data_IF_095480194974
#
_entry.id   IF_095480194974
#
_cell.length_a   1.000
_cell.length_b   1.000
_cell.length_c   1.000
_cell.angle_alpha   90.00
_cell.angle_beta   90.00
_cell.angle_gamma   90.00
#
_symmetry.space_group_name_H-M   'P 1'
#
loop_
_entity.id
_entity.type
_entity.pdbx_description
1 polymer ?
#
# COMPACT_ATOMS: atom_id res chain seq x y z
N UNK A 1 -4.57 -1.44 -21.62
CA UNK A 1 -5.07 -2.43 -22.41
C UNK A 1 -4.06 -3.61 -23.09
N UNK A 2 -3.71 -3.06 -24.19
CA UNK A 2 -3.04 -3.57 -25.21
C UNK A 2 -1.61 -4.14 -24.55
N UNK A 3 -0.92 -3.29 -23.27
CA UNK A 3 0.44 -3.86 -23.30
C UNK A 3 0.06 -5.02 -22.51
N UNK A 4 -0.60 -5.00 -21.38
CA UNK A 4 -0.67 -5.92 -20.13
C UNK A 4 -1.32 -7.37 -21.25
N UNK A 5 -2.32 -7.43 -22.34
CA UNK A 5 -2.18 -8.30 -22.95
C UNK A 5 -1.20 -8.89 -23.74
N UNK A 6 -0.25 -8.11 -24.30
CA UNK A 6 1.07 -8.61 -24.45
C UNK A 6 2.21 -9.63 -23.71
N UNK A 7 2.44 -8.93 -22.59
CA UNK A 7 3.20 -9.33 -21.56
C UNK A 7 2.54 -10.81 -20.93
N UNK A 8 1.39 -10.57 -20.74
CA UNK A 8 0.66 -12.07 -20.20
C UNK A 8 0.69 -13.15 -21.86
N UNK A 9 0.95 -12.82 -22.52
CA UNK A 9 1.47 -13.90 -24.17
C UNK A 9 2.78 -14.21 -23.93
N UNK A 10 3.50 -12.98 -23.80
CA UNK A 10 5.14 -13.66 -23.51
C UNK A 10 5.35 -14.22 -22.11
N UNK A 11 4.46 -14.06 -21.23
CA UNK A 11 4.70 -14.97 -20.04
C UNK A 11 4.25 -16.41 -20.18
N UNK A 12 3.21 -16.84 -21.00
CA UNK A 12 2.77 -18.06 -21.69
C UNK A 12 3.40 -19.04 -22.19
N UNK A 13 4.52 -18.10 -23.16
CA UNK A 13 5.07 -18.28 -24.13
C UNK A 13 6.49 -18.99 -23.25
N UNK A 14 6.58 -17.94 -22.19
CA UNK A 14 7.64 -18.90 -21.16
C UNK A 14 7.55 -19.63 -20.65
N UNK A 15 6.53 -20.05 -19.92
CA UNK A 15 5.96 -21.41 -19.40
C UNK A 15 5.81 -22.25 -20.25
N UNK A 16 5.52 -21.97 -21.27
CA UNK A 16 5.22 -23.41 -22.20
C UNK A 16 7.31 -24.04 -22.50
N UNK A 17 8.07 -22.98 -23.01
CA UNK A 17 9.32 -23.35 -23.02
C UNK A 17 10.13 -23.76 -21.58
N UNK A 18 9.33 -23.41 -20.62
CA UNK A 18 10.13 -23.65 -18.99
C UNK A 18 9.75 -24.94 -19.16
N UNK A 19 8.56 -25.77 -19.54
CA UNK A 19 8.69 -26.80 -19.22
C UNK A 19 8.86 -27.83 -20.14
N UNK A 20 10.12 -27.58 -21.33
CA UNK A 20 10.60 -28.55 -21.97
C UNK A 20 12.11 -28.22 -21.49
N UNK A 21 13.01 -27.60 -20.49
CA UNK A 21 13.83 -27.68 -19.58
C UNK A 21 13.88 -27.34 -18.45
N UNK A 22 14.82 -27.80 -17.51
CA UNK A 22 14.76 -27.31 -15.74
C UNK A 22 15.03 -25.97 -15.54
N UNK A 23 14.61 -25.51 -15.55
CA UNK A 23 14.89 -23.83 -14.94
C UNK A 23 15.10 -23.79 -13.77
N UNK A 24 16.70 -23.36 -13.53
CA UNK A 24 16.92 -23.38 -12.32
C UNK A 24 17.63 -21.76 -11.54
N UNK A 25 17.46 -21.17 -12.35
CA UNK A 25 18.12 -19.98 -12.36
C UNK A 25 17.31 -19.09 -11.24
N UNK A 26 17.73 -18.22 -9.97
CA UNK A 26 16.98 -17.46 -9.15
C UNK A 26 18.24 -16.16 -9.61
N UNK A 27 18.92 -16.14 -10.92
CA UNK A 27 19.35 -15.06 -11.26
C UNK A 27 18.78 -14.04 -11.22
N UNK A 28 18.84 -12.85 -11.00
CA UNK A 28 17.97 -11.88 -11.01
C UNK A 28 18.48 -11.07 -12.46
N UNK A 29 18.01 -10.58 -13.69
CA UNK A 29 18.71 -9.71 -13.94
C UNK A 29 18.76 -8.30 -14.47
N UNK A 30 19.72 -7.70 -14.62
CA UNK A 30 18.83 -6.46 -15.52
C UNK A 30 18.03 -6.85 -16.49
N UNK A 31 16.93 -5.59 -16.87
CA UNK A 31 16.49 -5.62 -18.02
C UNK A 31 17.17 -4.73 -19.00
N UNK A 32 17.73 -5.17 -20.19
CA UNK A 32 18.26 -4.51 -21.02
C UNK A 32 17.15 -3.49 -21.69
N UNK A 33 18.40 -2.22 -22.18
CA UNK A 33 17.94 -1.07 -22.50
C UNK A 33 16.68 -1.02 -23.64
N UNK A 34 16.70 -2.29 -24.42
CA UNK A 34 15.70 -2.38 -25.49
C UNK A 34 14.59 -2.67 -25.31
N UNK A 35 14.30 -3.28 -24.09
CA UNK A 35 13.29 -4.14 -23.48
C UNK A 35 12.14 -3.06 -22.54
N UNK A 36 11.13 -2.54 -23.11
CA UNK A 36 10.10 -2.11 -22.34
C UNK A 36 9.29 -2.89 -21.47
N UNK A 37 8.96 -2.56 -19.89
CA UNK A 37 8.41 -3.43 -19.15
C UNK A 37 9.41 -4.18 -17.92
N UNK A 38 8.89 -4.62 -17.21
CA UNK A 38 9.46 -6.02 -16.18
C UNK A 38 10.34 -4.68 -15.11
N UNK A 39 9.56 -4.59 -14.42
CA UNK A 39 10.02 -3.42 -12.98
C UNK A 39 9.56 -4.22 -11.41
N UNK A 40 10.46 -4.40 -10.28
CA UNK A 40 10.13 -4.25 -9.28
C UNK A 40 9.94 -3.13 -8.52
N UNK A 41 8.88 -2.53 -7.70
CA UNK A 41 9.26 -1.91 -6.48
C UNK A 41 9.70 -2.23 -5.43
N UNK A 42 10.86 -1.30 -5.54
CA UNK A 42 11.40 -2.04 -3.67
C UNK A 42 10.63 -0.46 -2.85
N UNK A 43 10.77 -1.02 -1.48
CA UNK A 43 10.02 -0.08 -1.08
C UNK A 43 10.83 0.01 0.35
N UNK A 44 11.32 1.90 0.76
CA UNK A 44 11.84 2.25 1.95
C UNK A 44 10.66 1.32 3.09
N UNK A 45 10.90 0.44 4.30
CA UNK A 45 10.37 0.15 5.17
C UNK A 45 9.75 1.39 6.04
N UNK A 46 11.01 2.17 6.35
CA UNK A 46 11.38 3.12 7.47
C UNK A 46 10.07 4.10 7.31
N UNK A 47 10.67 5.04 5.69
CA UNK A 47 9.41 5.56 5.19
C UNK A 47 8.22 5.62 5.07
N UNK A 48 7.54 4.00 4.50
CA UNK A 48 6.15 3.93 4.09
C UNK A 48 5.63 3.60 5.07
N UNK A 49 4.58 4.64 5.26
CA UNK A 49 2.95 4.51 5.89
C UNK A 49 2.08 3.31 5.58
N UNK A 50 2.51 2.71 4.53
CA UNK A 50 1.40 1.68 3.96
C UNK A 50 0.13 2.00 3.63
N UNK A 51 0.47 3.53 3.32
CA UNK A 51 -1.15 4.42 2.94
C UNK A 51 -1.62 3.48 1.52
N UNK A 52 -1.34 2.35 0.61
CA UNK A 52 -2.11 2.15 -0.28
C UNK A 52 -2.47 2.66 -1.48
N UNK A 53 -2.04 4.16 -1.41
CA UNK A 53 -2.02 5.06 -2.55
C UNK A 53 -1.09 4.51 -4.06
N UNK A 54 -0.26 3.76 -3.74
CA UNK A 54 0.62 3.30 -5.02
C UNK A 54 -0.50 2.37 -5.49
N UNK A 55 -1.44 1.82 -5.19
CA UNK A 55 -2.02 0.37 -5.38
C UNK A 55 -3.11 0.98 -6.54
N UNK A 56 -3.91 2.09 -6.00
CA UNK A 56 -4.43 3.18 -7.01
C UNK A 56 -3.63 3.41 -8.10
N UNK A 57 -2.42 4.24 -7.95
CA UNK A 57 -1.66 4.57 -9.09
C UNK A 57 -1.43 3.45 -9.99
N UNK A 58 -1.34 2.28 -10.09
CA UNK A 58 -0.53 0.86 -10.80
C UNK A 58 -1.36 0.68 -11.74
N UNK A 59 -0.68 1.74 -12.75
CA UNK A 59 -1.27 1.23 -14.46
C UNK A 59 -1.18 -0.09 -15.16
N UNK A 60 -0.14 -0.92 -14.70
CA UNK A 60 -0.46 -2.32 -14.95
C UNK A 60 -0.96 -3.45 -14.01
N UNK A 61 -2.15 -3.00 -12.93
CA UNK A 61 -2.47 -3.60 -12.37
C UNK A 61 -1.63 -4.48 -11.49
N UNK A 62 -0.98 -4.67 -11.42
CA UNK A 62 0.17 -5.35 -10.15
C UNK A 62 0.65 -5.10 -8.75
N UNK A 63 -0.19 -4.26 -8.43
CA UNK A 63 -0.18 -4.12 -6.86
C UNK A 63 -1.63 -3.98 -6.17
N UNK A 64 -1.71 -4.98 -5.26
CA UNK A 64 -2.81 -5.72 -4.52
C UNK A 64 -3.17 -5.16 -3.41
N UNK A 65 -4.01 -4.50 -3.12
CA UNK A 65 -4.42 -4.37 -1.50
C UNK A 65 -5.00 -5.58 -0.36
N UNK A 66 -4.86 -5.77 -0.02
CA UNK A 66 -5.35 -6.93 1.21
C UNK A 66 -5.92 -6.16 2.40
N UNK A 67 -6.53 -6.01 2.86
CA UNK A 67 -6.70 -5.14 4.41
C UNK A 67 -7.51 -6.28 5.68
N UNK A 68 -7.13 -6.24 6.30
CA UNK A 68 -8.13 -7.23 7.81
C UNK A 68 -8.48 -5.92 8.92
N UNK A 69 -9.15 -6.27 9.77
CA UNK A 69 -9.64 -4.84 10.86
C UNK A 69 -8.18 -4.53 11.32
N UNK A 70 -7.13 -5.39 11.41
CA UNK A 70 -5.70 -5.04 12.34
C UNK A 70 -4.16 -4.51 11.44
N UNK A 71 -4.55 -5.17 9.96
CA UNK A 71 -3.44 -5.14 9.29
C UNK A 71 -3.49 -4.63 7.78
N UNK A 72 -2.96 -4.53 6.90
CA UNK A 72 -2.41 -3.84 5.58
C UNK A 72 -1.47 -4.29 5.22
N UNK A 73 -1.93 -5.13 4.32
CA UNK A 73 -0.64 -5.99 3.05
C UNK A 73 -1.06 -5.63 2.08
N UNK A 74 0.58 -5.33 1.24
CA UNK A 74 0.79 -4.83 -0.62
C UNK A 74 1.15 -5.90 -0.86
N UNK A 75 0.96 -6.21 -1.97
CA UNK A 75 0.71 -7.50 -2.69
C UNK A 75 1.20 -6.87 -4.22
N UNK A 76 2.09 -7.59 -4.57
CA UNK A 76 2.38 -7.65 -6.21
C UNK A 76 2.74 -9.10 -7.06
N UNK A 77 1.80 -8.75 -7.71
CA UNK A 77 1.82 -9.79 -9.10
C UNK A 77 3.06 -9.39 -10.05
N UNK A 78 4.36 -9.88 -9.94
CA UNK A 78 5.22 -9.61 -10.30
C UNK A 78 5.85 -9.43 -11.71
N UNK A 79 5.08 -10.06 -12.72
CA UNK A 79 5.05 -10.20 -14.06
C UNK A 79 4.13 -9.54 -14.92
N UNK A 80 3.04 -8.78 -14.06
CA UNK A 80 2.27 -7.42 -14.47
C UNK A 80 2.85 -6.34 -14.34
N UNK A 81 3.91 -5.77 -13.81
CA UNK A 81 4.59 -4.60 -13.58
C UNK A 81 5.71 -4.12 -14.60
N UNK A 82 4.80 -3.04 -14.94
CA UNK A 82 5.52 -2.65 -16.64
C UNK A 82 6.22 -1.35 -16.39
N UNK A 83 6.97 -1.32 -15.29
CA UNK A 83 8.15 -0.31 -14.78
C UNK A 83 7.69 1.42 -15.41
N UNK A 84 5.87 1.43 -14.76
CA UNK A 84 6.04 3.42 -15.18
C UNK A 84 6.33 4.34 -14.50
N UNK A 85 6.37 3.84 -12.90
CA UNK A 85 7.23 4.80 -12.22
C UNK A 85 6.46 5.57 -11.59
N UNK A 86 4.78 5.40 -11.58
CA UNK A 86 3.91 6.10 -10.92
C UNK A 86 3.50 6.16 -9.77
N UNK A 87 3.75 4.56 -9.26
CA UNK A 87 3.51 4.43 -7.72
C UNK A 87 4.74 5.54 -6.49
N UNK A 88 5.99 5.44 -7.42
CA UNK A 88 7.54 5.71 -6.79
C UNK A 88 7.18 7.67 -7.42
N UNK A 89 6.33 7.87 -7.97
CA UNK A 89 6.43 9.60 -8.07
C UNK A 89 5.13 10.18 -7.35
N UNK A 90 3.66 9.65 -7.56
CA UNK A 90 3.00 9.73 -6.35
C UNK A 90 2.94 9.36 -4.84
N UNK A 91 4.61 8.99 -4.29
CA UNK A 91 4.26 8.57 -3.21
C UNK A 91 4.87 9.58 -2.39
N UNK A 92 4.08 10.34 -1.18
CA UNK A 92 4.46 11.83 -0.55
C UNK A 92 5.82 11.15 0.33
N UNK A 93 6.00 10.27 0.69
CA UNK A 93 7.13 10.01 1.36
C UNK A 93 8.50 9.43 0.66
N UNK A 94 8.45 10.14 -0.67
CA UNK A 94 9.73 9.21 -1.27
C UNK A 94 10.15 7.48 -0.45
N UNK A 95 9.29 6.82 -0.71
CA UNK A 95 9.69 5.61 -0.12
C UNK A 95 9.19 4.43 -1.06
N UNK A 96 9.47 4.93 -2.35
CA UNK A 96 9.60 3.60 -3.24
C UNK A 96 10.42 4.03 -4.42
N UNK A 97 11.13 3.29 -5.10
CA UNK A 97 12.13 3.13 -6.37
C UNK A 97 11.33 1.98 -7.10
N UNK A 98 11.48 2.24 -8.03
CA UNK A 98 11.03 1.02 -9.21
C UNK A 98 12.86 0.76 -9.70
N UNK A 99 12.92 -0.81 -9.89
CA UNK A 99 14.19 -1.87 -10.50
C UNK A 99 13.46 -2.25 -11.46
N UNK A 100 14.59 -2.03 -12.95
CA UNK A 100 14.26 -2.45 -13.95
C UNK A 100 14.84 -4.47 -14.30
N UNK A 101 14.46 -4.37 -13.39
CA UNK A 101 15.13 -6.01 -13.38
C UNK A 101 14.23 -6.98 -13.69
N UNK A 102 14.53 -8.14 -14.10
CA UNK A 102 13.72 -9.62 -14.58
C UNK A 102 14.49 -11.15 -13.63
N UNK A 103 13.18 -11.19 -12.45
CA UNK A 103 13.30 -12.20 -11.59
C UNK A 103 12.39 -13.16 -12.68
N UNK A 104 12.79 -14.03 -13.45
CA UNK A 104 12.26 -15.51 -13.92
C UNK A 104 11.46 -16.05 -13.32
N UNK A 105 11.81 -16.89 -11.43
CA UNK A 105 10.83 -17.30 -11.20
C UNK A 105 10.42 -16.62 -10.37
N UNK A 106 9.97 -15.10 -10.03
CA UNK A 106 8.88 -14.33 -9.76
C UNK A 106 8.11 -14.07 -11.04
N UNK A 107 8.75 -14.30 -12.18
CA UNK A 107 7.58 -13.69 -13.41
C UNK A 107 6.49 -14.75 -13.64
N UNK A 108 7.38 -16.37 -13.82
CA UNK A 108 6.38 -17.47 -13.80
C UNK A 108 5.86 -18.15 -12.77
N UNK A 109 5.84 -16.95 -11.68
CA UNK A 109 5.32 -17.62 -10.36
C UNK A 109 3.92 -17.21 -10.78
N UNK A 110 2.48 -17.72 -9.99
CA UNK A 110 1.67 -17.56 -9.85
C UNK A 110 1.28 -16.71 -8.55
N UNK A 111 2.46 -16.96 -7.57
CA UNK A 111 2.45 -16.61 -6.18
C UNK A 111 2.66 -14.96 -5.82
N UNK A 112 1.91 -14.27 -5.01
CA UNK A 112 2.47 -12.86 -5.30
C UNK A 112 3.19 -12.69 -3.98
N UNK A 113 4.09 -11.89 -4.36
CA UNK A 113 5.11 -11.45 -3.66
C UNK A 113 4.51 -10.23 -2.47
N UNK A 114 4.64 -10.31 -1.18
CA UNK A 114 4.32 -9.74 0.00
C UNK A 114 5.27 -8.09 0.28
N UNK A 115 4.96 -6.82 -0.03
CA UNK A 115 5.85 -5.93 -0.34
C UNK A 115 5.66 -4.74 0.78
N UNK A 116 4.30 -5.15 1.65
CA UNK A 116 4.49 -4.56 2.30
C UNK A 116 3.16 -4.72 3.62
N UNK A 117 3.75 -4.93 4.71
CA UNK A 117 2.38 -5.26 5.78
C UNK A 117 2.87 -4.67 6.85
N UNK A 118 2.12 -3.68 7.08
CA UNK A 118 1.66 -2.92 8.49
C UNK A 118 0.59 -2.84 9.17
N UNK A 119 0.56 -2.38 10.66
CA UNK A 119 -0.38 -2.19 11.30
C UNK A 119 -1.30 -0.96 11.32
N UNK A 120 -2.98 -1.58 11.53
CA UNK A 120 -3.64 -0.63 11.47
C UNK A 120 -4.42 0.27 12.98
N UNK A 121 -4.06 1.00 13.06
CA UNK A 121 -4.66 1.74 14.40
C UNK A 121 -6.24 1.76 14.50
N UNK A 122 -7.41 1.01 15.50
CA UNK A 122 -8.36 0.47 15.88
C UNK A 122 -8.73 1.90 16.72
N UNK A 123 -9.81 2.48 16.27
CA UNK A 123 -10.54 3.41 16.53
C UNK A 123 -11.61 2.57 18.19
N UNK A 124 -10.93 3.54 19.03
CA UNK A 124 -11.36 3.61 20.36
C UNK A 124 -13.06 3.27 20.38
N UNK A 125 -14.37 3.41 19.47
CA UNK A 125 -15.29 3.62 19.83
C UNK A 125 -15.77 2.63 18.95
N UNK A 126 -15.75 2.14 17.52
CA UNK A 126 -16.56 1.04 17.64
C UNK A 126 -15.06 0.02 16.95
N UNK A 127 -14.11 0.33 16.83
CA UNK A 127 -13.17 -0.87 16.64
C UNK A 127 -12.62 -1.40 14.75
N UNK A 128 -13.03 -0.24 14.23
CA UNK A 128 -12.83 -0.03 12.85
C UNK A 128 -11.71 0.60 12.73
N UNK A 129 -10.74 0.00 11.81
CA UNK A 129 -9.40 0.61 11.28
C UNK A 129 -9.87 1.86 11.00
N UNK A 130 -8.70 2.73 11.25
CA UNK A 130 -8.54 4.48 11.16
C UNK A 130 -7.46 4.87 9.71
N UNK A 131 -6.05 4.45 10.65
CA UNK A 131 -4.37 4.36 9.27
C UNK A 131 -3.64 3.69 10.05
N UNK A 132 -2.92 3.37 9.19
CA UNK A 132 -1.21 2.97 9.73
C UNK A 132 -0.54 3.56 11.15
N UNK A 133 -0.70 2.57 11.63
CA UNK A 133 -0.27 3.10 13.41
C UNK A 133 1.61 4.40 12.67
N UNK A 134 2.29 3.92 11.63
CA UNK A 134 3.10 4.72 11.34
C UNK A 134 2.59 6.38 11.08
N UNK A 135 1.53 6.40 10.46
CA UNK A 135 0.56 7.72 10.30
C UNK A 135 0.59 8.20 10.90
N UNK A 136 -0.29 7.34 11.99
CA UNK A 136 -0.89 8.14 13.09
C UNK A 136 0.08 9.17 14.15
N UNK A 137 0.97 7.75 14.28
CA UNK A 137 2.16 8.61 15.37
C UNK A 137 3.06 9.92 14.49
N UNK A 138 3.42 9.58 13.61
CA UNK A 138 3.79 10.38 12.77
C UNK A 138 2.75 12.27 12.52
N UNK A 139 1.24 12.23 12.67
CA UNK A 139 0.43 13.06 12.66
C UNK A 139 0.52 13.39 14.15
N UNK A 140 0.08 12.55 15.31
CA UNK A 140 0.79 13.18 16.80
C UNK A 140 1.79 13.69 16.75
N UNK A 141 2.77 13.39 16.74
CA UNK A 141 4.04 14.41 16.62
C UNK A 141 4.26 15.41 15.99
N UNK A 142 3.65 15.63 14.92
CA UNK A 142 3.47 16.90 14.39
C UNK A 142 2.50 18.10 14.96
N UNK A 143 1.18 16.84 15.62
CA UNK A 143 -0.13 18.28 16.01
C UNK A 143 0.51 18.51 17.35
N UNK A 144 1.70 18.07 17.98
CA UNK A 144 1.27 17.68 19.82
C UNK A 144 1.95 19.39 20.25
N UNK A 145 2.33 19.59 19.12
CA UNK A 145 2.58 21.37 19.83
C UNK A 145 2.02 22.38 19.46
N UNK A 146 0.60 21.87 18.91
CA UNK A 146 -0.26 23.18 18.68
C UNK A 146 -1.05 22.99 19.91
N UNK A 147 -1.90 24.84 19.83
CA UNK A 147 -2.62 24.69 21.07
C UNK A 147 -3.93 24.28 20.94
N UNK A 148 -3.90 22.66 21.03
CA UNK A 148 -5.51 21.96 20.78
C UNK A 148 -5.08 21.15 22.65
N UNK A 149 -6.49 21.04 22.79
CA UNK A 149 -7.37 20.72 24.06
C UNK A 149 -6.23 19.17 23.81
N UNK A 150 -5.71 18.20 25.23
CA UNK A 150 -5.13 16.65 25.32
C UNK A 150 -5.85 16.27 24.32
N UNK A 151 -6.95 15.97 25.47
CA UNK A 151 -8.40 15.34 25.01
C UNK A 151 -8.36 15.05 23.50
N UNK A 152 -8.30 16.35 22.31
CA UNK A 152 -8.68 16.33 21.18
C UNK A 152 -7.59 15.25 20.53
N UNK A 153 -6.56 15.20 20.95
CA UNK A 153 -5.43 14.17 20.58
C UNK A 153 -5.76 12.80 21.12
N UNK A 154 -5.67 12.56 22.73
CA UNK A 154 -5.37 11.54 22.86
C UNK A 154 -6.68 10.60 22.68
N UNK A 155 -8.27 11.28 22.61
CA UNK A 155 -9.09 10.93 22.48
C UNK A 155 -9.58 10.76 21.07
N UNK A 156 -10.21 12.28 20.70
CA UNK A 156 -10.68 12.14 19.54
C UNK A 156 -9.80 12.09 18.41
N UNK A 157 -8.50 12.12 18.33
CA UNK A 157 -7.72 12.32 17.30
C UNK A 157 -7.54 10.11 16.97
N UNK A 158 -8.00 9.74 18.06
CA UNK A 158 -8.09 7.89 17.79
C UNK A 158 -9.45 7.32 17.51
N UNK A 159 -10.53 8.49 16.92
CA UNK A 159 -11.57 7.98 16.79
C UNK A 159 -11.73 8.10 14.66
N UNK A 160 -12.40 7.00 14.33
CA UNK A 160 -12.76 7.40 12.99
C UNK A 160 -13.56 8.23 12.64
N UNK A 161 -13.91 8.68 11.49
CA UNK A 161 -14.33 9.84 10.82
C UNK A 161 -15.89 10.32 11.41
N UNK A 162 -16.43 8.85 11.32
CA UNK A 162 -17.53 8.22 11.55
C UNK A 162 -18.07 8.80 12.92
N UNK A 163 -17.31 8.35 14.06
CA UNK A 163 -17.47 8.17 15.59
C UNK A 163 -16.70 10.06 16.02
N UNK A 164 -15.85 10.24 15.44
CA UNK A 164 -15.79 11.82 15.40
C UNK A 164 -16.86 12.87 15.11
N UNK A 165 -17.69 12.15 14.01
CA UNK A 165 -19.03 13.33 14.03
C UNK A 165 -19.67 13.28 15.12
N UNK A 166 -20.43 11.52 15.64
CA UNK A 166 -20.93 11.32 16.43
C UNK A 166 -20.85 11.83 17.88
N UNK A 167 -19.63 12.31 18.28
CA UNK A 167 -19.10 12.96 19.57
C UNK A 167 -18.88 14.44 19.23
N UNK A 168 -18.82 14.62 17.88
CA UNK A 168 -18.97 16.48 17.57
C UNK A 168 -19.88 16.74 17.95
N UNK A 169 -21.24 16.06 17.17
CA UNK A 169 -22.92 15.93 17.61
C UNK A 169 -23.70 16.20 18.98
N UNK A 170 -22.63 14.71 19.27
CA UNK A 170 -23.43 14.91 21.06
C UNK A 170 -22.57 16.25 21.75
N UNK A 171 -21.39 16.47 21.63
CA UNK A 171 -20.97 17.64 22.34
C UNK A 171 -21.77 19.26 22.12
N UNK A 172 -22.15 19.26 20.81
CA UNK A 172 -23.17 20.51 20.60
C UNK A 172 -24.61 20.21 20.86
N UNK A 173 -25.17 19.39 21.41
CA UNK A 173 -26.14 19.43 21.90
C UNK A 173 -26.34 19.11 23.40
N UNK A 174 -25.03 18.50 24.20
CA UNK A 174 -24.79 18.95 25.58
C UNK A 174 -24.64 19.97 25.74
N UNK A 175 -24.09 21.13 24.76
CA UNK A 175 -24.38 22.46 24.90
C UNK A 175 -25.36 23.34 25.25
N UNK A 176 -26.21 22.82 24.13
CA UNK A 176 -27.54 23.48 24.12
C UNK A 176 -28.73 22.47 25.54
N UNK A 177 -27.88 21.73 26.46
CA UNK A 177 -28.78 21.48 27.57
C UNK A 177 -29.18 20.11 27.11
N UNK A 178 -29.37 19.81 26.54
CA UNK A 178 -30.02 18.16 25.76
C UNK A 178 -29.24 17.18 26.04
N UNK A 179 -29.97 16.08 26.83
CA UNK A 179 -29.37 15.23 27.49
C UNK A 179 -29.48 13.97 26.07
N UNK A 180 -27.95 13.78 25.65
CA UNK A 180 -27.62 12.93 24.96
C UNK A 180 -26.28 11.58 25.21
N UNK A 181 -26.96 10.49 25.47
CA UNK A 181 -26.23 9.25 25.79
C UNK A 181 -25.55 8.79 24.59
#
# INVERSE_FOLDING_TARGET
MAISHKIEEFRKALLEFAKRGTITSKVVIEVPELLYGFGKPIYDSEKCYGCAACTIQCLGGALRLIETQDRRRIYMDYWRCIACEECAIKCPKEAIKVERVFDLSSFLSDEPLLLIDVELKRCMMCGRSISSIKQIDEVHGLIKHLPLPKTHIDRIGLLCEDCRKVVAAKSLLRSRGAKVG
#
